data_IF_849253914440
#
_entry.id   IF_849253914440
#
_cell.length_a   1.000
_cell.length_b   1.000
_cell.length_c   1.000
_cell.angle_alpha   90.00
_cell.angle_beta   90.00
_cell.angle_gamma   90.00
#
_symmetry.space_group_name_H-M   'P 1'
#
loop_
_entity.id
_entity.type
_entity.pdbx_description
1 polymer ?
#
# COMPACT_ATOMS: atom_id res chain seq x y z
N UNK A 1 39.49 20.61 9.49
CA UNK A 1 38.88 19.56 9.34
C UNK A 1 38.72 19.14 10.68
N UNK A 2 37.23 18.40 10.49
CA UNK A 2 36.71 17.56 9.99
C UNK A 2 35.02 18.23 10.01
N UNK A 3 34.35 18.74 9.01
CA UNK A 3 32.54 17.90 8.97
C UNK A 3 31.66 18.37 9.64
N UNK A 4 31.23 19.29 9.71
CA UNK A 4 29.48 19.66 9.69
C UNK A 4 28.39 17.71 8.74
N UNK A 5 27.83 17.44 9.61
CA UNK A 5 27.61 16.06 9.21
C UNK A 5 26.18 15.61 9.75
N UNK A 6 25.08 16.37 9.31
CA UNK A 6 23.48 15.87 9.86
C UNK A 6 23.24 15.48 11.82
N UNK A 7 22.46 15.98 11.96
CA UNK A 7 21.92 15.96 13.30
C UNK A 7 21.04 14.64 13.56
N UNK A 8 21.46 13.46 14.18
CA UNK A 8 21.03 12.38 13.78
C UNK A 8 19.59 11.95 14.82
N UNK A 9 18.68 11.94 14.11
CA UNK A 9 17.46 12.10 14.74
C UNK A 9 17.12 11.52 15.83
N UNK A 10 18.08 10.54 16.22
CA UNK A 10 17.81 9.44 17.18
C UNK A 10 18.57 9.24 18.08
N UNK A 11 18.07 9.61 19.67
CA UNK A 11 18.94 9.17 20.83
C UNK A 11 19.15 7.84 20.99
N UNK A 12 20.99 7.90 20.89
CA UNK A 12 21.05 6.94 21.48
C UNK A 12 20.66 5.94 22.72
N UNK A 13 20.39 6.79 23.91
CA UNK A 13 19.61 6.29 24.88
C UNK A 13 18.25 5.88 24.54
N UNK A 14 17.82 5.97 23.98
CA UNK A 14 15.92 5.19 23.48
C UNK A 14 16.04 4.36 23.01
N UNK A 15 17.25 4.22 21.99
CA UNK A 15 16.31 3.34 20.12
C UNK A 15 17.98 2.40 20.72
N UNK A 16 19.20 2.57 20.99
CA UNK A 16 20.52 2.31 21.05
C UNK A 16 21.08 2.31 20.21
N UNK A 17 22.24 2.66 19.92
CA UNK A 17 23.46 2.68 18.98
C UNK A 17 23.91 1.13 18.63
N UNK A 18 23.60 0.63 17.77
CA UNK A 18 24.36 -0.75 17.47
C UNK A 18 23.30 -1.63 16.13
N UNK A 19 24.07 -2.48 15.75
CA UNK A 19 23.34 -3.87 14.94
C UNK A 19 22.44 -4.32 14.85
N UNK A 20 21.57 -4.02 16.37
CA UNK A 20 20.39 -4.51 16.23
C UNK A 20 18.94 -3.72 15.75
N UNK A 21 20.12 -2.48 16.01
CA UNK A 21 18.29 -1.66 15.23
C UNK A 21 18.47 -1.65 13.74
N UNK A 22 19.89 -2.00 13.53
CA UNK A 22 20.58 -1.56 12.07
C UNK A 22 19.68 -2.81 11.37
N UNK A 23 19.70 -4.33 11.59
CA UNK A 23 19.11 -5.18 11.84
C UNK A 23 17.75 -5.02 11.72
N UNK A 24 16.58 -4.49 12.66
CA UNK A 24 15.31 -4.62 12.61
C UNK A 24 14.79 -2.85 11.62
N UNK A 25 15.14 -2.31 11.31
CA UNK A 25 15.68 -1.28 9.90
C UNK A 25 15.48 -2.37 8.99
N UNK A 26 16.73 -2.98 8.53
CA UNK A 26 16.56 -3.85 7.60
C UNK A 26 15.20 -5.05 7.50
N UNK A 27 14.91 -5.15 8.75
CA UNK A 27 13.60 -6.42 8.53
C UNK A 27 12.69 -5.82 7.74
N UNK A 28 12.16 -4.40 8.76
CA UNK A 28 11.41 -3.68 8.05
C UNK A 28 11.47 -3.43 6.62
N UNK A 29 12.47 -2.91 6.14
CA UNK A 29 12.78 -2.75 4.48
C UNK A 29 12.91 -3.85 4.01
N UNK A 30 12.94 -5.08 4.49
CA UNK A 30 12.99 -6.22 3.82
C UNK A 30 11.51 -6.45 3.65
N UNK A 31 10.20 -6.25 4.27
CA UNK A 31 8.76 -6.29 4.13
C UNK A 31 8.04 -5.08 2.92
N UNK A 32 8.91 -4.19 2.75
CA UNK A 32 8.98 -3.21 1.78
C UNK A 32 9.14 -3.64 0.34
N UNK A 33 10.16 -4.64 0.11
CA UNK A 33 10.17 -5.53 -1.03
C UNK A 33 9.22 -6.30 -1.66
N UNK A 34 7.85 -6.53 -1.49
CA UNK A 34 6.43 -6.70 -2.37
C UNK A 34 6.34 -5.50 -3.01
N UNK A 35 7.47 -4.95 -3.38
CA UNK A 35 6.79 -3.67 -4.54
C UNK A 35 6.99 -4.27 -5.92
N UNK A 36 6.13 -4.99 -6.64
CA UNK A 36 5.93 -5.36 -8.01
C UNK A 36 6.59 -4.71 -8.87
N UNK A 37 7.28 -5.03 -9.63
CA UNK A 37 7.62 -4.49 -10.87
C UNK A 37 6.12 -3.97 -11.84
N UNK A 38 6.01 -2.50 -12.19
CA UNK A 38 5.16 -1.75 -12.26
C UNK A 38 4.33 -1.97 -13.99
N UNK A 39 4.25 -1.95 -14.92
CA UNK A 39 3.87 -2.52 -15.86
C UNK A 39 2.92 -4.16 -16.44
N UNK A 40 3.65 -4.99 -16.20
CA UNK A 40 2.30 -6.05 -16.14
C UNK A 40 1.33 -6.62 -15.24
N UNK A 41 1.73 -6.01 -14.02
CA UNK A 41 0.78 -6.26 -13.07
C UNK A 41 -0.75 -5.27 -13.19
N UNK A 42 -0.10 -4.10 -13.71
CA UNK A 42 -1.61 -3.36 -13.51
C UNK A 42 -2.77 -3.76 -14.24
N UNK A 43 -2.17 -4.37 -15.96
CA UNK A 43 -3.82 -4.81 -16.31
C UNK A 43 -4.25 -5.94 -15.73
N UNK A 44 -3.42 -6.71 -15.09
CA UNK A 44 -4.29 -8.31 -14.27
C UNK A 44 -5.12 -7.66 -13.34
N UNK A 45 -4.79 -6.35 -12.19
CA UNK A 45 -5.37 -5.88 -10.88
C UNK A 45 -5.88 -4.98 -11.80
N UNK A 46 -6.38 -4.45 -12.80
CA UNK A 46 -7.53 -3.34 -13.48
C UNK A 46 -8.54 -4.15 -13.85
N UNK A 47 -8.12 -5.14 -14.82
CA UNK A 47 -9.31 -6.39 -15.15
C UNK A 47 -9.85 -6.74 -13.58
N UNK A 48 -8.98 -7.51 -12.53
CA UNK A 48 -9.71 -7.97 -11.35
C UNK A 48 -10.58 -6.81 -10.70
N UNK A 49 -10.25 -5.43 -10.84
CA UNK A 49 -11.56 -4.46 -10.08
C UNK A 49 -12.57 -4.76 -10.83
N UNK A 50 -12.05 -4.46 -12.21
CA UNK A 50 -13.23 -4.31 -13.37
C UNK A 50 -14.26 -5.26 -13.20
N UNK A 51 -13.80 -6.26 -12.79
CA UNK A 51 -14.42 -7.91 -12.92
C UNK A 51 -15.61 -7.95 -11.73
N UNK A 52 -15.20 -7.42 -10.23
CA UNK A 52 -15.38 -7.05 -9.02
C UNK A 52 -16.83 -6.07 -9.08
N UNK A 53 -16.04 -4.64 -9.47
CA UNK A 53 -17.59 -3.95 -9.55
C UNK A 53 -18.43 -4.55 -10.98
N UNK A 54 -18.26 -5.17 -11.67
CA UNK A 54 -19.21 -5.61 -12.34
C UNK A 54 -20.47 -6.82 -11.88
N UNK A 55 -18.97 -7.85 -11.23
CA UNK A 55 -20.32 -8.37 -10.30
C UNK A 55 -21.31 -7.67 -9.25
N UNK A 56 -20.83 -7.07 -8.31
CA UNK A 56 -21.53 -6.60 -7.42
C UNK A 56 -22.26 -5.09 -7.98
N UNK A 57 -22.71 -5.17 -9.66
CA UNK A 57 -23.27 -3.72 -10.17
C UNK A 57 -22.84 -2.48 -9.27
N UNK A 58 -21.25 -2.26 -8.84
CA UNK A 58 -20.73 -0.62 -9.09
C UNK A 58 -19.85 -0.31 -10.18
N UNK A 59 -20.33 1.07 -10.48
CA UNK A 59 -19.57 1.56 -11.29
C UNK A 59 -18.37 1.54 -10.51
N UNK A 60 -17.01 1.31 -11.47
CA UNK A 60 -15.69 2.25 -11.16
C UNK A 60 -15.63 3.73 -10.94
N UNK A 61 -16.24 4.60 -11.35
CA UNK A 61 -16.73 5.61 -10.70
C UNK A 61 -17.29 6.01 -9.61
N UNK A 62 -18.10 5.26 -9.48
CA UNK A 62 -18.77 5.20 -7.60
C UNK A 62 -17.47 4.48 -6.67
N UNK A 63 -17.01 3.40 -7.52
CA UNK A 63 -16.10 2.83 -5.85
C UNK A 63 -14.70 4.04 -6.20
N UNK A 64 -14.23 4.65 -6.79
CA UNK A 64 -13.47 5.81 -6.95
C UNK A 64 -13.57 7.10 -6.54
N UNK A 65 -14.85 7.61 -6.64
CA UNK A 65 -15.61 8.76 -5.96
C UNK A 65 -15.87 9.03 -4.47
N UNK A 66 -15.61 7.69 -4.04
CA UNK A 66 -15.99 8.08 -2.50
C UNK A 66 -17.26 7.61 -1.45
N UNK A 67 -18.22 7.49 -2.71
CA UNK A 67 -19.26 7.09 -2.28
C UNK A 67 -19.44 6.07 -0.91
N UNK A 68 -20.56 6.28 0.16
CA UNK A 68 -20.59 5.98 1.43
C UNK A 68 -21.66 4.92 1.45
N UNK A 69 -22.84 4.21 0.34
CA UNK A 69 -23.20 3.20 0.34
C UNK A 69 -22.81 1.99 0.73
N UNK A 70 -23.51 1.25 1.36
CA UNK A 70 -23.29 0.09 2.20
C UNK A 70 -22.33 -0.82 0.95
N UNK A 71 -23.43 -1.10 -0.28
CA UNK A 71 -22.40 -1.91 -1.40
C UNK A 71 -21.22 -1.55 -1.41
N UNK A 72 -20.89 0.05 -2.17
CA UNK A 72 -19.40 0.16 -2.81
C UNK A 72 -18.67 0.34 -1.25
N UNK A 73 -18.83 0.44 -0.10
CA UNK A 73 -17.59 -0.02 1.06
C UNK A 73 -17.80 -1.15 0.94
N UNK A 74 -18.43 -2.00 0.66
CA UNK A 74 -18.24 -3.56 0.72
C UNK A 74 -17.62 -4.32 -0.28
N UNK A 75 -18.09 -3.41 -1.70
CA UNK A 75 -17.04 -3.76 -2.99
C UNK A 75 -15.52 -3.00 -2.59
N UNK A 76 -15.27 -2.09 -2.35
CA UNK A 76 -14.02 -1.77 -1.75
C UNK A 76 -12.85 -2.77 -0.87
N UNK A 77 -14.10 -3.03 -0.14
CA UNK A 77 -13.06 -4.00 1.18
C UNK A 77 -12.80 -5.02 0.37
N UNK A 78 -13.68 -6.13 -0.45
CA UNK A 78 -13.40 -6.96 -1.20
C UNK A 78 -12.34 -6.74 -2.22
N UNK A 79 -12.37 -5.31 -2.93
CA UNK A 79 -11.20 -4.98 -4.10
C UNK A 79 -9.73 -4.94 -3.25
N UNK A 80 -9.72 -4.91 -1.93
CA UNK A 80 -8.80 -4.48 -0.91
C UNK A 80 -7.97 -5.57 -0.83
N UNK A 81 -9.19 -6.55 -0.21
CA UNK A 81 -8.31 -7.90 0.20
C UNK A 81 -7.95 -8.61 -1.07
N UNK A 82 -8.42 -8.69 -2.36
CA UNK A 82 -8.56 -9.24 -3.34
C UNK A 82 -6.96 -8.90 -4.10
N UNK A 83 -6.73 -7.45 -3.90
CA UNK A 83 -5.53 -7.28 -4.66
C UNK A 83 -4.37 -7.01 -2.96
N UNK A 84 -4.34 -7.36 -2.09
CA UNK A 84 -3.62 -7.51 -1.30
C UNK A 84 -3.11 -8.84 -1.17
N UNK A 85 -3.95 -9.76 -1.03
CA UNK A 85 -3.94 -11.37 -0.58
C UNK A 85 -3.65 -11.77 -2.20
N UNK A 86 -4.20 -11.73 -2.77
CA UNK A 86 -4.33 -12.74 -4.44
C UNK A 86 -3.14 -11.84 -5.52
N UNK A 87 -3.20 -10.52 -5.36
CA UNK A 87 -1.67 -9.93 -6.34
C UNK A 87 -0.68 -9.34 -5.34
N UNK A 88 -0.48 -9.60 -4.36
CA UNK A 88 0.86 -8.58 -3.26
C UNK A 88 0.81 -7.56 -3.81
N UNK A 89 -0.25 -6.61 -4.01
CA UNK A 89 0.04 -5.23 -4.01
C UNK A 89 -0.07 -4.50 -2.93
N UNK A 90 0.99 -3.40 -2.43
CA UNK A 90 1.38 -2.62 -1.36
C UNK A 90 -0.32 -1.83 -1.07
N UNK A 91 -0.47 -1.63 0.13
CA UNK A 91 -1.87 -0.91 0.39
C UNK A 91 -1.98 0.51 -0.06
N UNK A 92 -0.80 1.26 0.28
CA UNK A 92 -1.13 2.56 -0.57
C UNK A 92 -1.05 2.52 -1.95
N UNK A 93 -0.70 1.18 -2.96
CA UNK A 93 -1.59 1.60 -4.38
C UNK A 93 -2.59 0.63 -4.26
N UNK A 94 -3.18 0.09 -3.46
CA UNK A 94 -4.67 -0.37 -3.48
C UNK A 94 -5.96 0.69 -3.04
N UNK A 95 -5.00 1.60 -2.17
CA UNK A 95 -5.88 3.24 -1.92
C UNK A 95 -5.96 3.69 -2.83
N UNK A 96 -4.96 4.01 -3.36
CA UNK A 96 -4.90 4.85 -4.41
C UNK A 96 -6.07 4.34 -5.64
N UNK A 97 -5.63 3.24 -6.10
CA UNK A 97 -7.12 2.69 -6.96
C UNK A 97 -8.67 2.58 -6.63
N UNK A 98 -8.97 2.47 -5.13
CA UNK A 98 -10.09 2.62 -4.58
C UNK A 98 -10.72 3.91 -4.23
N UNK A 99 -9.58 5.10 -4.61
CA UNK A 99 -10.29 6.44 -4.41
C UNK A 99 -10.34 6.03 -2.90
N UNK A 100 -9.64 5.85 -1.74
CA UNK A 100 -9.83 5.80 -0.67
C UNK A 100 -8.10 6.61 -0.26
N UNK A 101 -8.18 7.14 1.09
CA UNK A 101 -7.26 8.36 0.83
C UNK A 101 -5.54 7.67 1.02
N UNK A 102 -4.60 8.41 0.22
CA UNK A 102 -3.16 8.47 0.14
C UNK A 102 -2.41 9.49 0.48
N UNK A 103 -3.00 10.47 0.85
CA UNK A 103 -1.93 11.75 1.26
C UNK A 103 -0.41 11.21 1.99
#
# INVERSE_FOLDING_TARGET
>A
MRRSGERELSDDRILGSGEFVERIIKEAEGKIKFQLPVSENHQKIDESISKICQNEKVSIDELTGGSRRKEVSGVRNRVAIELVKGHGVALAEVARRVGVSTS
#
